data_IF_006261705838
#
_entry.id   IF_006261705838
#
_cell.length_a   1.000
_cell.length_b   1.000
_cell.length_c   1.000
_cell.angle_alpha   90.00
_cell.angle_beta   90.00
_cell.angle_gamma   90.00
#
_symmetry.space_group_name_H-M   'P 1'
#
loop_
_entity.id
_entity.type
_entity.pdbx_description
1 polymer ?
#
# COMPACT_ATOMS: atom_id res chain seq x y z
N UNK A 1 6.05 3.52 -2.89
CA UNK A 1 6.38 4.94 -1.87
C UNK A 1 7.31 5.94 -1.27
N UNK A 2 7.09 6.67 -1.15
CA UNK A 2 8.49 7.26 -1.42
C UNK A 2 8.76 8.54 -0.22
N UNK A 3 9.33 9.59 0.23
CA UNK A 3 9.82 9.77 1.35
C UNK A 3 9.85 9.33 2.75
N UNK A 4 9.59 8.24 3.09
CA UNK A 4 9.34 7.57 4.01
C UNK A 4 10.84 7.88 4.86
N UNK A 5 10.07 8.04 6.40
CA UNK A 5 11.41 7.90 7.34
C UNK A 5 11.76 6.42 8.04
N UNK A 6 12.93 6.21 8.72
CA UNK A 6 13.15 4.97 8.93
C UNK A 6 12.70 3.78 9.07
N UNK A 7 11.67 4.69 10.48
CA UNK A 7 10.31 3.35 10.92
C UNK A 7 9.49 4.22 10.32
N UNK A 8 8.73 3.76 9.85
CA UNK A 8 6.88 3.56 9.49
C UNK A 8 5.86 2.62 9.37
N UNK A 9 4.44 2.60 9.71
CA UNK A 9 3.65 1.91 9.83
C UNK A 9 2.61 2.01 8.87
N UNK A 10 2.40 1.10 7.71
CA UNK A 10 1.46 1.94 6.47
C UNK A 10 0.20 0.68 6.73
N UNK A 11 -1.20 1.25 7.26
CA UNK A 11 -2.03 0.49 7.05
C UNK A 11 -2.55 0.49 5.79
N UNK A 12 -3.17 -0.25 5.11
CA UNK A 12 -4.06 -0.48 3.64
C UNK A 12 -5.38 -0.47 4.11
N UNK A 13 -6.26 0.33 3.44
CA UNK A 13 -7.83 -0.13 3.72
C UNK A 13 -8.66 0.13 2.27
N UNK A 14 -9.31 -1.27 2.33
CA UNK A 14 -10.41 -0.26 1.13
C UNK A 14 -11.23 0.98 1.59
N UNK A 15 -12.41 1.12 0.86
CA UNK A 15 -13.53 2.10 0.51
C UNK A 15 -14.50 1.70 1.38
N UNK A 16 -14.36 0.57 2.01
CA UNK A 16 -15.42 0.24 2.73
C UNK A 16 -14.60 0.48 4.37
N UNK A 17 -13.58 0.49 4.74
CA UNK A 17 -12.70 0.31 5.73
C UNK A 17 -12.52 -0.98 6.02
N UNK A 18 -12.19 -1.62 5.43
CA UNK A 18 -11.74 -3.14 5.76
C UNK A 18 -9.93 -2.93 5.69
N UNK A 19 -9.41 -3.39 6.79
CA UNK A 19 -8.15 -3.65 6.90
C UNK A 19 -7.56 -4.36 5.52
N UNK A 20 -6.66 -4.78 5.14
CA UNK A 20 -6.35 -5.15 3.52
C UNK A 20 -4.86 -5.53 4.14
N UNK A 21 -3.75 -4.77 4.34
CA UNK A 21 -2.51 -5.18 4.72
C UNK A 21 -1.81 -4.39 5.84
N UNK A 22 -1.21 -4.76 6.80
CA UNK A 22 -0.52 -3.61 7.34
C UNK A 22 1.03 -4.06 7.13
N UNK A 23 1.75 -3.33 6.86
CA UNK A 23 3.28 -3.12 6.53
C UNK A 23 3.96 -2.07 7.28
N UNK A 24 5.24 -3.16 7.81
CA UNK A 24 6.33 -2.29 8.93
C UNK A 24 7.40 -2.03 7.33
N UNK A 25 8.15 -0.63 7.72
CA UNK A 25 9.14 -0.04 7.51
C UNK A 25 10.08 -0.17 8.88
N UNK A 26 11.22 -0.70 8.62
CA UNK A 26 12.28 -0.17 9.37
C UNK A 26 14.00 -0.55 8.71
N UNK A 27 14.05 0.56 7.85
CA UNK A 27 14.91 0.54 7.06
C UNK A 27 15.59 1.65 6.64
N UNK A 28 16.70 2.09 5.99
CA UNK A 28 17.28 3.89 6.02
C UNK A 28 16.97 3.79 4.46
N UNK A 29 16.43 3.02 3.69
CA UNK A 29 15.71 3.59 2.37
C UNK A 29 14.75 4.85 2.60
N UNK A 30 14.46 5.66 1.70
CA UNK A 30 13.34 6.23 1.57
C UNK A 30 12.04 5.40 1.05
N UNK A 31 12.18 4.83 0.61
CA UNK A 31 11.37 3.73 -0.04
C UNK A 31 10.72 2.89 0.33
N UNK A 32 9.29 2.24 0.35
CA UNK A 32 8.59 0.81 0.37
C UNK A 32 8.03 0.63 -0.35
N UNK A 33 8.27 -0.33 -0.67
CA UNK A 33 7.25 -1.48 -1.53
C UNK A 33 6.29 -2.34 -1.32
N UNK A 34 5.19 -1.93 -1.94
CA UNK A 34 4.02 -2.86 -1.63
C UNK A 34 3.97 -4.48 -2.60
N UNK A 35 3.80 -5.28 -2.25
CA UNK A 35 3.93 -6.45 -3.87
C UNK A 35 2.45 -6.47 -3.89
N UNK A 36 1.22 -5.37 -3.36
CA UNK A 36 0.11 -5.84 -3.84
C UNK A 36 -0.88 -6.69 -3.29
N UNK A 37 -0.66 -7.49 -2.07
CA UNK A 37 -1.14 -8.48 -1.52
C UNK A 37 -1.34 -8.00 -0.42
N UNK A 38 -2.92 -8.64 0.07
CA UNK A 38 -3.16 -8.70 1.20
C UNK A 38 -2.51 -9.58 2.00
N UNK A 39 -3.10 -9.77 3.50
CA UNK A 39 -2.64 -10.52 4.66
C UNK A 39 -2.51 -12.17 4.45
N UNK A 40 -3.66 -12.38 3.21
CA UNK A 40 -3.51 -13.72 3.24
C UNK A 40 -2.46 -14.35 1.65
N UNK A 41 -1.16 -13.51 1.26
CA UNK A 41 -0.86 -13.35 0.31
C UNK A 41 -1.51 -13.64 -1.01
N UNK A 42 -2.83 -13.19 -1.02
CA UNK A 42 -3.63 -12.85 -2.28
C UNK A 42 -3.70 -11.94 -2.81
N UNK A 43 -3.28 -11.82 -4.52
CA UNK A 43 -3.33 -10.06 -4.65
C UNK A 43 -5.08 -9.39 -4.34
N UNK A 44 -4.66 -8.24 -4.09
CA UNK A 44 -5.68 -7.03 -3.69
C UNK A 44 -5.97 -6.65 -5.47
N UNK A 45 -7.63 -6.69 -5.50
CA UNK A 45 -8.48 -6.52 -6.73
C UNK A 45 -7.97 -5.15 -6.64
N UNK A 46 -8.72 -4.80 -8.14
CA UNK A 46 -8.77 -3.72 -8.41
C UNK A 46 -9.52 -2.73 -7.75
N UNK A 47 -9.15 -1.37 -7.55
CA UNK A 47 -9.68 -0.64 -6.90
C UNK A 47 -9.41 0.31 -6.34
N UNK A 48 -9.95 1.46 -5.12
CA UNK A 48 -9.48 2.24 -4.34
C UNK A 48 -9.23 1.61 -2.71
N UNK A 49 -7.62 2.16 -2.35
CA UNK A 49 -7.50 2.49 -0.96
C UNK A 49 -6.89 3.71 -0.57
N UNK A 50 -6.76 3.59 1.00
CA UNK A 50 -6.98 4.22 1.53
C UNK A 50 -5.37 3.68 2.31
N UNK A 51 -4.20 4.39 2.31
CA UNK A 51 -3.32 4.26 2.85
C UNK A 51 -2.74 5.24 4.51
N UNK A 52 -3.05 4.70 5.45
CA UNK A 52 -2.41 5.38 6.41
C UNK A 52 -1.19 5.21 7.09
N UNK A 53 -0.72 6.08 6.82
CA UNK A 53 0.52 6.19 7.68
C UNK A 53 1.00 7.04 8.37
N UNK A 54 1.82 5.86 9.35
CA UNK A 54 2.34 6.65 10.59
C UNK A 54 3.99 6.72 10.56
N UNK A 55 4.33 7.82 11.06
CA UNK A 55 5.68 7.90 11.48
C UNK A 55 5.89 8.34 12.66
N UNK A 56 6.63 7.85 13.61
CA UNK A 56 6.33 7.64 15.01
C UNK A 56 7.74 8.65 15.05
N UNK A 57 8.79 8.45 14.42
CA UNK A 57 9.98 9.25 14.76
C UNK A 57 9.95 10.51 14.35
N UNK A 58 8.86 11.07 13.40
CA UNK A 58 8.55 12.16 13.24
C UNK A 58 7.16 12.70 13.68
N UNK A 59 6.34 12.13 14.83
CA UNK A 59 5.19 12.60 15.48
C UNK A 59 4.21 13.13 14.11
N UNK A 60 4.08 12.26 12.95
CA UNK A 60 3.31 12.53 11.78
C UNK A 60 2.47 11.30 11.44
N UNK A 61 1.47 11.94 10.82
CA UNK A 61 0.33 10.90 10.12
C UNK A 61 0.20 11.24 8.89
N UNK A 62 0.35 10.55 7.47
CA UNK A 62 0.14 10.56 6.46
C UNK A 62 -0.95 9.99 5.53
N UNK A 63 -2.06 10.19 5.23
CA UNK A 63 -3.31 9.21 4.46
C UNK A 63 -3.06 9.81 3.18
N UNK A 64 -2.77 8.58 2.20
CA UNK A 64 -2.97 8.53 0.53
C UNK A 64 -3.76 7.93 0.43
N UNK A 65 -4.04 8.19 -1.15
CA UNK A 65 -5.08 7.24 -2.41
C UNK A 65 -5.04 6.36 -2.95
N UNK A 66 -4.82 5.32 -3.39
CA UNK A 66 -4.05 4.50 -3.92
C UNK A 66 -5.09 3.89 -4.93
N UNK A 67 -4.92 3.71 -6.39
CA UNK A 67 -6.16 3.25 -7.24
C UNK A 67 -5.19 1.47 -7.87
N UNK A 68 -5.62 0.78 -7.70
CA UNK A 68 -4.98 -0.19 -8.11
C UNK A 68 -5.69 -0.94 -9.56
N UNK A 69 -5.67 -0.83 -10.54
CA UNK A 69 -5.55 -1.11 -11.99
C UNK A 69 -5.00 -2.64 -12.66
N UNK A 70 -5.69 -3.66 -12.43
CA UNK A 70 -5.30 -4.86 -13.21
C UNK A 70 -5.67 -4.43 -14.27
N UNK A 71 -4.85 -4.73 -15.68
CA UNK A 71 -4.73 -5.34 -16.75
C UNK A 71 -5.54 -6.00 -17.42
N UNK A 72 -6.73 -6.82 -17.67
CA UNK A 72 -6.98 -7.51 -18.51
C UNK A 72 -5.92 -7.70 -19.60
N UNK A 73 -5.16 -8.95 -19.62
CA UNK A 73 -4.06 -9.47 -20.98
C UNK A 73 -5.29 -9.82 -22.02
N UNK A 74 -5.81 -8.71 -23.03
CA UNK A 74 -6.63 -8.83 -24.11
C UNK A 74 -5.83 -9.98 -25.09
N UNK A 75 -5.81 -11.06 -25.11
CA UNK A 75 -5.15 -12.38 -25.81
C UNK A 75 -5.06 -11.40 -27.45
N UNK A 76 -4.02 -11.74 -27.86
CA UNK A 76 -3.23 -11.18 -28.95
C UNK A 76 -4.40 -11.80 -29.90
N UNK A 77 -5.62 -11.64 -30.70
CA UNK A 77 -6.02 -12.95 -31.85
C UNK A 77 -5.49 -11.61 -32.95
N UNK A 78 -5.01 -12.73 -33.28
CA UNK A 78 -3.78 -12.32 -35.12
C UNK A 78 -4.84 -11.46 -36.05
#
# INVERSE_FOLDING_TARGET
>A
MNHLPRRATIRIFNLAGHLVRTLHKDSDSQFYLWDLQNEHQVLAASGLYILHIEMPDLGKVKILKLAIVLGTEVPDFY
#
